data_IF_389299815646
#
_entry.id   IF_389299815646
#
_cell.length_a   1.000
_cell.length_b   1.000
_cell.length_c   1.000
_cell.angle_alpha   90.00
_cell.angle_beta   90.00
_cell.angle_gamma   90.00
#
_symmetry.space_group_name_H-M   'P 1'
#
loop_
_entity.id
_entity.type
_entity.pdbx_description
1 polymer ?
#
# COMPACT_ATOMS: atom_id res chain seq x y z
N UNK A 1 46.39 -42.50 -38.36
CA UNK A 1 46.89 -41.07 -39.25
C UNK A 1 46.46 -40.08 -38.27
N UNK A 2 46.97 -39.09 -38.12
CA UNK A 2 48.49 -39.20 -37.28
C UNK A 2 49.45 -38.45 -36.43
N UNK A 3 49.80 -37.93 -35.02
CA UNK A 3 50.64 -37.39 -34.39
C UNK A 3 51.84 -38.11 -34.97
N UNK A 4 52.94 -36.87 -34.83
CA UNK A 4 53.22 -36.12 -33.12
C UNK A 4 53.90 -34.45 -33.99
N UNK A 5 54.68 -34.05 -32.81
CA UNK A 5 55.25 -33.99 -31.35
C UNK A 5 54.76 -32.52 -30.73
N UNK A 6 55.15 -32.05 -29.68
CA UNK A 6 55.42 -32.50 -28.08
C UNK A 6 57.73 -32.12 -28.13
N UNK A 7 57.62 -31.33 -27.46
CA UNK A 7 59.01 -30.93 -26.45
C UNK A 7 58.43 -30.15 -25.24
N UNK A 8 59.32 -29.33 -24.62
CA UNK A 8 59.11 -30.32 -22.79
C UNK A 8 59.94 -29.23 -22.26
N UNK A 9 60.44 -30.02 -21.10
CA UNK A 9 60.81 -29.40 -19.80
C UNK A 9 60.48 -28.14 -18.78
N UNK A 10 60.32 -28.40 -17.76
CA UNK A 10 60.23 -28.68 -16.43
C UNK A 10 61.34 -28.19 -15.22
N UNK A 11 60.62 -28.16 -13.86
CA UNK A 11 61.17 -27.67 -12.68
C UNK A 11 62.42 -27.17 -12.44
N UNK A 12 61.75 -26.45 -11.29
CA UNK A 12 62.45 -25.77 -10.37
C UNK A 12 61.87 -24.37 -9.43
N UNK A 13 61.95 -23.91 -8.02
CA UNK A 13 61.83 -24.64 -6.91
C UNK A 13 62.15 -23.97 -5.48
N UNK A 14 61.30 -24.19 -4.68
CA UNK A 14 61.79 -23.60 -3.05
C UNK A 14 61.74 -22.18 -2.75
N UNK A 15 61.14 -22.14 -1.51
CA UNK A 15 60.83 -20.64 -0.94
C UNK A 15 62.58 -20.49 -0.49
N UNK A 16 63.07 -18.61 -0.38
CA UNK A 16 63.98 -18.82 0.82
C UNK A 16 64.07 -17.40 0.77
N UNK A 17 64.15 -17.14 2.41
CA UNK A 17 63.94 -15.94 3.18
C UNK A 17 65.15 -15.33 2.96
N UNK A 18 64.97 -14.02 3.19
CA UNK A 18 66.17 -13.00 3.97
C UNK A 18 65.76 -11.66 4.94
N UNK A 19 66.38 -12.19 6.14
CA UNK A 19 66.20 -11.31 7.23
C UNK A 19 67.55 -10.20 7.58
N UNK A 20 67.40 -9.27 8.14
CA UNK A 20 68.17 -8.28 8.79
C UNK A 20 67.52 -6.95 9.20
N UNK A 21 68.10 -6.05 10.32
CA UNK A 21 68.70 -6.79 11.33
C UNK A 21 69.18 -5.81 12.15
N UNK A 22 68.91 -5.84 13.52
CA UNK A 22 68.63 -5.05 14.84
C UNK A 22 68.30 -5.63 15.73
N UNK A 23 70.17 -6.09 16.56
CA UNK A 23 69.95 -6.16 18.30
C UNK A 23 70.57 -4.92 18.76
N UNK A 24 70.04 -4.87 20.46
CA UNK A 24 70.17 -5.08 21.79
C UNK A 24 69.05 -5.20 22.31
N UNK A 25 68.79 -5.48 23.53
CA UNK A 25 69.84 -6.41 24.57
C UNK A 25 68.82 -7.44 25.51
N UNK A 26 69.83 -7.83 26.18
CA UNK A 26 69.11 -9.12 27.05
C UNK A 26 68.68 -8.30 28.62
N UNK A 27 67.71 -8.89 29.24
CA UNK A 27 67.88 -9.48 30.64
C UNK A 27 66.93 -10.91 30.83
N UNK A 28 67.38 -11.31 32.21
CA UNK A 28 66.78 -12.90 32.80
C UNK A 28 65.65 -12.97 33.12
N UNK A 29 65.20 -13.95 33.27
CA UNK A 29 65.02 -15.63 34.12
C UNK A 29 63.04 -15.80 34.43
N UNK A 30 63.35 -17.09 34.66
CA UNK A 30 62.89 -17.80 35.66
C UNK A 30 60.69 -17.58 35.49
N UNK A 31 60.49 -18.45 34.89
CA UNK A 31 59.17 -18.89 35.63
C UNK A 31 59.09 -20.54 35.20
N UNK A 32 58.55 -21.33 36.48
CA UNK A 32 58.48 -22.95 37.02
C UNK A 32 57.28 -23.54 36.56
N UNK A 33 57.30 -24.80 35.99
CA UNK A 33 55.96 -25.54 36.31
C UNK A 33 55.30 -26.48 37.57
N UNK A 34 54.03 -25.21 37.40
CA UNK A 34 52.98 -26.38 38.44
C UNK A 34 51.89 -26.25 37.88
N UNK A 35 51.52 -27.99 37.43
CA UNK A 35 50.44 -28.47 37.53
C UNK A 35 49.42 -28.29 38.21
N UNK A 36 48.08 -28.35 38.63
CA UNK A 36 47.29 -28.34 39.23
C UNK A 36 46.15 -28.92 38.34
N UNK A 37 45.22 -29.85 39.15
CA UNK A 37 44.02 -30.51 38.51
C UNK A 37 42.51 -29.67 38.38
N UNK A 38 41.92 -29.63 37.67
CA UNK A 38 40.59 -29.32 37.21
C UNK A 38 39.40 -29.47 38.49
N UNK A 39 39.13 -28.77 39.32
CA UNK A 39 37.90 -29.32 40.68
C UNK A 39 36.53 -29.42 39.83
N UNK A 40 35.72 -30.21 40.70
CA UNK A 40 35.01 -30.78 40.19
C UNK A 40 33.48 -30.34 39.85
N UNK A 41 32.51 -30.71 39.88
CA UNK A 41 30.89 -30.30 39.09
C UNK A 41 30.17 -30.55 40.82
N UNK A 42 30.54 -30.08 41.58
CA UNK A 42 29.22 -29.46 42.61
C UNK A 42 29.36 -28.18 43.69
N UNK A 43 30.11 -26.93 43.21
CA UNK A 43 29.60 -26.27 43.78
C UNK A 43 29.09 -24.82 43.07
N UNK A 44 28.40 -24.39 42.70
CA UNK A 44 27.53 -23.55 41.81
C UNK A 44 26.06 -23.41 42.21
N UNK A 45 25.46 -22.95 43.11
CA UNK A 45 24.14 -23.17 43.62
C UNK A 45 23.80 -21.66 44.09
N UNK A 46 24.18 -20.45 44.73
CA UNK A 46 23.49 -19.43 45.30
C UNK A 46 24.02 -17.96 44.82
N UNK A 47 24.44 -18.18 43.53
CA UNK A 47 24.38 -16.73 43.36
C UNK A 47 23.79 -16.34 41.61
N UNK A 48 22.68 -16.62 41.18
CA UNK A 48 22.00 -16.73 40.55
C UNK A 48 20.61 -15.88 40.57
N UNK A 49 20.43 -15.76 41.94
CA UNK A 49 18.50 -15.94 42.32
C UNK A 49 18.33 -14.82 42.89
N UNK A 50 19.08 -13.32 42.64
CA UNK A 50 18.51 -11.82 42.69
C UNK A 50 18.77 -11.25 41.90
N UNK A 51 19.15 -11.50 40.49
CA UNK A 51 19.10 -11.45 39.13
C UNK A 51 17.69 -10.85 38.05
N UNK A 52 17.08 -11.19 38.44
CA UNK A 52 15.92 -11.44 37.37
C UNK A 52 14.61 -10.73 37.82
N UNK A 53 14.78 -9.46 38.27
CA UNK A 53 13.30 -8.92 38.97
C UNK A 53 13.38 -7.21 37.83
N UNK A 54 14.74 -7.07 37.42
CA UNK A 54 14.69 -5.86 36.26
C UNK A 54 14.77 -6.46 34.79
N UNK A 55 14.59 -7.06 34.08
CA UNK A 55 13.98 -7.23 33.00
C UNK A 55 13.81 -5.63 32.54
N UNK A 56 14.29 -4.95 31.54
CA UNK A 56 13.95 -3.33 30.92
C UNK A 56 12.47 -4.29 30.56
N UNK A 57 11.74 -3.24 31.24
CA UNK A 57 10.48 -3.03 31.21
C UNK A 57 10.41 -2.24 29.74
N UNK A 58 10.52 -2.42 27.81
CA UNK A 58 10.55 -1.84 26.83
C UNK A 58 8.58 -1.81 27.10
N UNK A 59 8.91 -0.72 27.78
CA UNK A 59 7.69 0.45 27.67
C UNK A 59 7.61 0.56 25.90
N UNK A 60 6.75 0.27 25.26
CA UNK A 60 6.53 0.71 23.85
C UNK A 60 6.51 2.02 23.96
N UNK A 61 7.91 2.65 23.30
CA UNK A 61 8.19 4.19 23.39
C UNK A 61 7.27 5.05 23.28
N UNK A 62 6.62 5.65 24.68
CA UNK A 62 5.40 6.11 24.94
C UNK A 62 5.27 7.17 23.45
N UNK A 63 4.75 7.00 22.44
CA UNK A 63 4.45 8.22 21.48
C UNK A 63 3.54 9.20 22.39
N UNK A 64 4.16 10.50 21.80
CA UNK A 64 3.70 11.65 22.67
C UNK A 64 3.68 13.30 22.18
N UNK A 65 2.26 12.97 20.87
CA UNK A 65 2.29 13.97 19.18
C UNK A 65 1.45 14.46 20.15
N UNK A 66 1.15 15.63 19.74
CA UNK A 66 0.24 16.71 20.08
C UNK A 66 -1.44 16.44 19.01
N UNK A 67 -2.17 16.14 19.26
CA UNK A 67 -3.64 15.85 18.19
C UNK A 67 -3.33 17.63 16.95
N UNK A 68 -4.07 17.72 16.11
CA UNK A 68 -3.76 18.23 15.60
C UNK A 68 -5.03 19.30 15.77
N UNK A 69 -4.87 20.16 16.26
CA UNK A 69 -6.09 21.56 17.01
C UNK A 69 -7.04 22.13 16.01
N UNK A 70 -6.86 22.08 14.80
CA UNK A 70 -7.63 22.70 13.49
C UNK A 70 -7.50 20.70 13.11
N UNK A 71 -8.55 20.44 12.63
CA UNK A 71 -9.04 19.17 11.81
C UNK A 71 -9.12 19.37 10.58
N UNK A 72 -8.91 20.65 10.02
CA UNK A 72 -8.25 20.56 8.32
C UNK A 72 -7.35 21.12 8.54
N UNK A 73 -6.55 20.60 7.48
CA UNK A 73 -5.15 20.86 7.86
C UNK A 73 -4.35 21.03 6.31
N UNK A 74 -2.99 21.75 6.49
CA UNK A 74 -2.74 22.07 4.94
C UNK A 74 -1.26 21.37 4.80
N UNK A 75 -1.17 20.88 3.53
CA UNK A 75 0.35 20.30 3.29
C UNK A 75 1.07 20.56 2.16
N UNK A 76 2.11 21.35 2.02
CA UNK A 76 2.87 22.02 0.85
C UNK A 76 3.54 20.80 0.12
N UNK A 77 3.16 20.69 -1.42
CA UNK A 77 3.58 19.64 -1.98
C UNK A 77 4.55 20.34 -3.33
N UNK A 78 5.77 20.93 -2.90
CA UNK A 78 6.08 22.02 -4.06
C UNK A 78 5.46 23.13 -4.59
N UNK A 79 5.02 23.19 -4.86
CA UNK A 79 4.55 24.92 -5.42
C UNK A 79 2.68 24.54 -4.91
N UNK A 80 2.28 23.49 -4.69
CA UNK A 80 0.62 23.27 -4.38
C UNK A 80 0.61 22.94 -2.91
N UNK A 81 -0.52 23.86 -2.78
CA UNK A 81 -1.25 23.25 -1.20
C UNK A 81 -1.97 22.22 -1.34
N UNK A 82 -2.15 21.23 -0.67
CA UNK A 82 -2.88 20.33 -0.51
C UNK A 82 -3.48 20.17 0.80
N UNK A 83 -5.01 19.80 0.59
CA UNK A 83 -5.74 19.66 1.73
C UNK A 83 -6.22 18.69 2.69
N UNK A 84 -6.21 18.36 3.59
CA UNK A 84 -6.65 17.12 4.26
C UNK A 84 -7.46 17.49 5.61
N UNK A 85 -8.35 16.91 5.67
CA UNK A 85 -8.96 16.94 7.38
C UNK A 85 -9.00 15.26 8.15
N UNK A 86 -8.68 15.61 9.38
CA UNK A 86 -8.05 14.73 10.30
C UNK A 86 -8.97 14.26 11.58
N UNK A 87 -9.87 13.14 11.82
CA UNK A 87 -10.78 13.02 12.96
C UNK A 87 -10.07 11.87 13.83
N UNK A 88 -10.25 12.33 15.27
CA UNK A 88 -9.55 11.35 16.61
C UNK A 88 -10.94 10.84 17.05
N UNK A 89 -10.70 9.51 17.13
CA UNK A 89 -11.42 8.95 17.83
C UNK A 89 -11.18 9.32 19.33
N UNK A 90 -13.14 9.74 20.44
CA UNK A 90 -13.35 10.56 21.40
C UNK A 90 -12.01 9.57 22.66
N UNK A 91 -11.59 8.31 22.44
CA UNK A 91 -10.76 8.12 23.67
C UNK A 91 -9.72 7.67 23.09
N UNK A 92 -8.90 8.59 22.34
CA UNK A 92 -7.45 8.76 21.44
C UNK A 92 -6.64 9.38 22.76
N UNK A 93 -5.56 8.33 22.71
CA UNK A 93 -4.63 7.99 23.64
C UNK A 93 -3.26 8.55 22.78
N UNK A 94 -2.92 9.52 22.95
CA UNK A 94 -1.62 10.36 22.21
C UNK A 94 -0.37 9.22 22.48
N UNK A 95 -0.36 8.42 23.33
CA UNK A 95 0.38 7.03 24.11
C UNK A 95 0.17 5.94 23.34
N UNK A 96 -0.87 5.88 22.81
CA UNK A 96 -1.54 4.33 21.80
C UNK A 96 -1.07 4.57 20.69
N UNK A 97 -0.75 3.40 19.70
CA UNK A 97 -0.83 3.71 18.17
C UNK A 97 -1.94 3.14 17.93
N UNK A 98 -2.59 4.51 17.19
CA UNK A 98 -3.92 3.65 16.60
C UNK A 98 -3.83 3.37 14.71
N UNK A 99 -4.80 2.67 15.00
CA UNK A 99 -4.82 2.18 13.15
C UNK A 99 -5.78 3.67 12.28
N UNK A 100 -5.18 3.58 11.34
CA UNK A 100 -5.38 4.67 10.05
C UNK A 100 -6.06 4.40 8.66
N UNK A 101 -6.98 5.08 8.53
CA UNK A 101 -7.69 4.68 7.14
C UNK A 101 -7.40 6.23 6.95
N UNK A 102 -7.09 5.88 5.22
CA UNK A 102 -7.41 7.35 4.07
C UNK A 102 -8.62 7.27 3.45
N UNK A 103 -9.61 8.27 3.66
CA UNK A 103 -10.57 8.23 2.77
C UNK A 103 -10.34 9.20 1.57
N UNK A 104 -10.50 8.90 -0.03
CA UNK A 104 -10.56 9.37 -1.04
C UNK A 104 -11.51 9.45 -1.46
N UNK A 105 -12.23 10.64 -1.38
CA UNK A 105 -13.03 10.92 -2.22
C UNK A 105 -13.74 11.05 -3.55
N UNK A 106 -14.84 10.44 -4.31
CA UNK A 106 -15.20 10.40 -5.58
C UNK A 106 -14.93 11.68 -6.36
N UNK A 107 -15.38 11.88 -7.77
CA UNK A 107 -15.15 12.75 -8.41
C UNK A 107 -16.12 14.28 -8.42
N UNK A 108 -15.99 15.23 -8.04
CA UNK A 108 -16.04 16.26 -7.33
C UNK A 108 -16.23 16.40 -6.17
N UNK A 109 -15.97 15.55 -5.14
CA UNK A 109 -15.94 15.64 -4.13
C UNK A 109 -14.99 16.14 -3.15
N UNK A 110 -14.70 16.29 -1.77
CA UNK A 110 -13.95 16.96 -1.22
C UNK A 110 -13.31 16.32 0.35
N UNK A 111 -13.00 16.54 1.36
CA UNK A 111 -12.41 16.15 2.74
C UNK A 111 -13.83 15.90 2.91
N UNK A 112 -14.38 16.14 3.22
CA UNK A 112 -16.01 16.53 4.23
C UNK A 112 -17.08 15.05 3.45
N UNK A 113 -16.77 14.50 2.19
CA UNK A 113 -17.44 13.50 1.34
C UNK A 113 -17.61 12.16 1.98
N UNK A 114 -16.69 11.90 2.75
CA UNK A 114 -17.09 10.19 3.62
C UNK A 114 -17.16 11.19 5.22
N UNK A 115 -16.44 11.97 5.23
CA UNK A 115 -16.55 12.75 7.04
C UNK A 115 -17.98 12.96 7.34
N UNK A 116 -18.50 13.53 6.66
CA UNK A 116 -20.02 14.26 7.28
C UNK A 116 -20.89 12.55 7.46
N UNK A 117 -20.73 11.28 6.93
CA UNK A 117 -21.43 10.27 7.42
C UNK A 117 -21.29 9.89 8.86
N UNK A 118 -22.30 9.78 9.40
CA UNK A 118 -22.55 9.57 10.72
C UNK A 118 -22.07 8.42 11.39
N UNK A 119 -22.48 6.86 10.39
CA UNK A 119 -22.08 6.04 11.29
C UNK A 119 -20.87 5.47 10.58
N UNK A 120 -20.37 6.13 9.67
CA UNK A 120 -18.58 5.40 9.00
C UNK A 120 -17.95 6.47 10.51
N UNK A 121 -18.47 7.86 11.16
CA UNK A 121 -17.45 8.35 11.80
C UNK A 121 -17.76 7.66 13.51
N UNK A 122 -19.02 6.83 13.73
CA UNK A 122 -19.13 6.18 14.85
C UNK A 122 -18.77 4.99 14.98
N UNK A 123 -18.62 4.32 13.87
CA UNK A 123 -18.03 2.86 13.86
C UNK A 123 -16.65 2.75 13.44
N UNK A 124 -16.00 3.71 13.08
CA UNK A 124 -14.42 4.00 13.24
C UNK A 124 -14.12 4.42 14.74
N UNK A 125 -15.16 5.39 15.71
CA UNK A 125 -14.95 6.10 16.75
C UNK A 125 -15.00 4.19 17.80
N UNK A 126 -15.94 3.74 17.67
CA UNK A 126 -15.95 2.67 18.33
C UNK A 126 -14.78 1.60 18.32
N UNK A 127 -14.02 1.76 17.22
CA UNK A 127 -12.93 0.82 17.08
C UNK A 127 -11.35 1.73 17.21
N UNK A 128 -12.13 2.64 17.66
CA UNK A 128 -10.26 3.41 17.98
C UNK A 128 -9.04 3.91 16.51
N UNK A 129 -10.39 4.14 15.84
CA UNK A 129 -9.24 4.09 14.38
C UNK A 129 -9.65 5.76 14.13
N UNK A 130 -8.42 6.40 13.48
CA UNK A 130 -7.96 7.15 13.29
C UNK A 130 -8.34 7.73 11.70
N UNK A 131 -9.17 8.41 11.41
CA UNK A 131 -9.78 8.67 10.08
C UNK A 131 -8.89 9.96 8.88
N UNK A 132 -7.94 10.07 8.06
CA UNK A 132 -7.93 11.00 7.53
C UNK A 132 -8.50 11.24 5.82
N UNK A 133 -9.22 11.97 5.58
CA UNK A 133 -9.63 12.37 4.27
C UNK A 133 -9.29 13.96 3.51
N UNK A 134 -8.01 13.21 2.65
CA UNK A 134 -7.44 14.04 1.69
C UNK A 134 -8.48 14.73 0.85
N UNK A 135 -8.16 15.71 0.17
CA UNK A 135 -8.89 16.44 -0.73
C UNK A 135 -7.77 16.50 -2.45
N UNK A 136 -8.45 15.82 -3.48
CA UNK A 136 -8.26 15.84 -4.81
C UNK A 136 -8.21 17.08 -5.30
N UNK A 137 -7.53 17.49 -6.73
CA UNK A 137 -6.96 18.43 -7.66
C UNK A 137 -8.22 18.90 -8.18
N UNK A 138 -8.60 20.43 -8.43
CA UNK A 138 -9.54 20.59 -8.61
C UNK A 138 -9.50 20.93 -10.62
N UNK A 139 -10.38 21.51 -11.18
CA UNK A 139 -10.42 21.73 -12.38
C UNK A 139 -9.10 22.91 -12.92
N UNK A 140 -8.90 23.62 -12.05
CA UNK A 140 -8.26 25.15 -12.10
C UNK A 140 -8.20 25.72 -10.58
N UNK A 141 -7.39 26.28 -10.56
CA UNK A 141 -6.97 27.59 -9.13
C UNK A 141 -7.92 28.39 -9.00
N UNK A 142 -8.48 28.57 -8.07
CA UNK A 142 -8.16 28.10 -6.49
C UNK A 142 -9.40 26.77 -6.50
N UNK A 143 -9.14 25.82 -6.11
CA UNK A 143 -9.68 24.75 -6.11
C UNK A 143 -11.01 24.24 -5.33
N UNK A 144 -12.04 25.12 -6.12
CA UNK A 144 -13.38 25.06 -5.36
C UNK A 144 -14.46 24.00 -6.52
N UNK A 145 -13.93 22.92 -6.93
CA UNK A 145 -15.11 22.88 -8.31
C UNK A 145 -13.94 21.35 -8.74
N UNK A 146 -14.68 20.20 -8.87
CA UNK A 146 -14.39 18.82 -9.98
C UNK A 146 -13.28 18.41 -8.95
N UNK A 147 -13.11 18.81 -7.89
CA UNK A 147 -12.09 18.11 -7.26
C UNK A 147 -11.59 16.52 -7.84
N UNK A 148 -10.57 16.02 -8.25
CA UNK A 148 -10.54 14.38 -8.76
C UNK A 148 -9.26 13.88 -8.34
N UNK A 149 -8.94 12.45 -8.11
CA UNK A 149 -7.58 12.15 -8.21
C UNK A 149 -7.14 11.76 -9.59
N UNK A 150 -6.04 11.49 -9.96
CA UNK A 150 -5.37 11.13 -11.32
C UNK A 150 -5.38 9.28 -11.20
N UNK A 151 -5.33 9.04 -12.05
CA UNK A 151 -5.01 7.82 -11.86
C UNK A 151 -4.66 7.06 -13.65
N UNK A 152 -4.01 5.90 -13.66
CA UNK A 152 -3.94 5.21 -15.02
C UNK A 152 -4.74 5.64 -15.89
N UNK A 153 -4.18 6.68 -17.34
CA UNK A 153 -5.09 7.11 -18.18
C UNK A 153 -6.20 7.56 -18.04
N UNK A 154 -6.26 8.57 -16.96
CA UNK A 154 -7.73 9.64 -16.33
C UNK A 154 -7.31 10.80 -17.29
N UNK A 155 -6.01 11.24 -17.01
CA UNK A 155 -5.05 13.06 -17.71
C UNK A 155 -4.81 12.91 -18.66
N UNK A 156 -4.40 11.57 -18.95
CA UNK A 156 -4.25 11.66 -20.55
C UNK A 156 -5.13 11.03 -21.80
N UNK A 157 -5.70 10.05 -20.97
CA UNK A 157 -7.59 9.73 -21.74
C UNK A 157 -7.59 8.73 -22.75
N UNK A 158 -6.15 7.74 -22.33
CA UNK A 158 -5.08 6.53 -23.17
C UNK A 158 -4.43 5.72 -22.45
N UNK A 159 -4.81 4.76 -22.26
CA UNK A 159 -3.57 3.52 -22.18
C UNK A 159 -2.54 3.62 -22.06
N UNK A 160 -1.81 2.67 -21.67
CA UNK A 160 -0.54 2.65 -21.40
C UNK A 160 0.13 2.51 -22.92
N UNK A 161 -0.67 1.41 -23.99
CA UNK A 161 -0.38 1.35 -25.56
C UNK A 161 -0.68 2.32 -25.90
N UNK A 162 -1.20 3.47 -25.53
CA UNK A 162 -1.71 4.53 -26.10
C UNK A 162 -2.95 4.80 -26.74
N UNK A 163 -3.89 3.74 -26.68
CA UNK A 163 -5.31 3.32 -27.28
C UNK A 163 -6.51 4.33 -26.10
N UNK A 164 -7.52 4.43 -26.64
CA UNK A 164 -8.60 5.70 -25.92
C UNK A 164 -8.96 4.48 -24.84
N UNK A 165 -9.11 5.35 -23.54
CA UNK A 165 -9.96 4.89 -22.43
C UNK A 165 -11.17 4.83 -22.67
N UNK A 166 -11.67 5.22 -24.02
CA UNK A 166 -13.24 5.52 -23.95
C UNK A 166 -13.69 5.65 -25.54
N UNK A 167 -14.80 5.00 -25.64
CA UNK A 167 -15.19 5.82 -27.24
C UNK A 167 -15.22 7.28 -26.98
N UNK A 168 -14.61 7.58 -27.97
CA UNK A 168 -13.91 9.37 -27.78
C UNK A 168 -15.19 10.10 -29.07
N UNK A 169 -15.73 9.47 -29.55
CA UNK A 169 -16.48 9.83 -31.00
C UNK A 169 -18.49 9.53 -29.84
N UNK A 170 -18.31 9.28 -28.48
CA UNK A 170 -19.51 9.27 -27.71
C UNK A 170 -19.81 9.47 -26.77
N UNK A 171 -18.63 9.63 -25.98
CA UNK A 171 -18.38 9.86 -25.16
C UNK A 171 -17.61 11.73 -24.90
N UNK A 172 -18.53 12.73 -23.80
CA UNK A 172 -18.19 14.04 -24.01
C UNK A 172 -16.88 14.36 -23.60
N UNK A 173 -16.48 15.73 -24.02
CA UNK A 173 -15.34 16.15 -23.45
C UNK A 173 -14.86 17.05 -22.32
N UNK A 174 -14.94 15.71 -21.25
CA UNK A 174 -14.49 16.15 -20.11
C UNK A 174 -13.11 16.69 -19.71
N UNK A 175 -12.21 16.52 -20.77
CA UNK A 175 -10.88 17.38 -20.36
C UNK A 175 -10.53 18.61 -19.81
N UNK A 176 -9.92 18.50 -18.74
CA UNK A 176 -10.05 19.60 -17.47
C UNK A 176 -8.67 20.92 -18.55
N UNK A 177 -9.33 22.08 -17.91
CA UNK A 177 -8.45 23.07 -18.33
C UNK A 177 -7.01 23.24 -18.08
N UNK A 178 -6.71 22.34 -16.97
CA UNK A 178 -5.28 22.30 -16.39
C UNK A 178 -4.41 21.28 -18.13
N UNK A 179 -5.19 20.09 -18.11
CA UNK A 179 -5.10 19.17 -19.38
C UNK A 179 -5.11 19.86 -20.62
N UNK A 180 -5.83 20.66 -21.16
CA UNK A 180 -5.61 21.10 -22.31
C UNK A 180 -4.45 22.24 -22.47
N UNK A 181 -4.06 22.81 -21.51
CA UNK A 181 -3.23 23.59 -21.02
C UNK A 181 -1.43 23.06 -21.42
N UNK A 182 -1.35 22.18 -20.52
CA UNK A 182 -0.20 21.60 -20.61
C UNK A 182 0.00 20.51 -21.98
N UNK A 183 -1.07 19.94 -22.68
CA UNK A 183 -1.24 19.09 -23.85
C UNK A 183 -1.57 17.94 -23.30
N UNK A 184 -1.44 17.25 -22.09
CA UNK A 184 -1.40 15.67 -21.10
C UNK A 184 -2.31 15.20 -22.29
N UNK A 185 -3.53 15.60 -22.21
CA UNK A 185 -5.24 15.38 -22.51
C UNK A 185 -4.21 14.70 -24.07
N UNK A 186 -4.44 13.46 -24.63
CA UNK A 186 -4.01 13.17 -25.78
C UNK A 186 -5.53 12.73 -26.60
N UNK A 187 -6.56 12.54 -25.71
CA UNK A 187 -7.87 12.29 -26.22
C UNK A 187 -9.03 13.65 -25.86
N UNK A 188 -10.14 13.44 -26.07
CA UNK A 188 -11.55 13.81 -25.47
C UNK A 188 -11.55 12.80 -24.31
N UNK A 189 -11.02 11.64 -24.08
CA UNK A 189 -11.34 10.60 -22.94
C UNK A 189 -10.80 11.18 -21.64
N UNK A 190 -9.69 12.50 -21.76
CA UNK A 190 -9.38 12.44 -20.26
C UNK A 190 -10.38 13.08 -19.32
N UNK A 191 -10.48 12.84 -18.16
CA UNK A 191 -11.71 13.49 -17.02
C UNK A 191 -11.14 13.53 -15.82
N UNK A 192 -10.09 13.52 -15.46
CA UNK A 192 -8.98 14.41 -14.24
C UNK A 192 -8.50 15.44 -14.75
N UNK A 193 -7.42 15.73 -13.36
CA UNK A 193 -6.48 16.93 -13.77
C UNK A 193 -5.43 16.48 -14.34
N UNK A 194 -4.83 17.86 -14.67
CA UNK A 194 -3.51 17.83 -14.48
C UNK A 194 -2.50 18.75 -14.22
N UNK A 195 -3.02 19.40 -13.23
CA UNK A 195 -2.40 20.15 -11.91
C UNK A 195 -0.79 19.96 -11.04
N UNK A 196 -0.87 18.38 -10.70
CA UNK A 196 0.43 17.93 -9.98
C UNK A 196 1.42 17.41 -11.27
N UNK A 197 1.49 18.37 -11.94
CA UNK A 197 2.96 17.93 -12.81
C UNK A 197 4.45 18.19 -12.33
N UNK A 198 4.51 18.82 -11.22
CA UNK A 198 6.32 18.25 -10.45
C UNK A 198 5.43 17.66 -9.35
N UNK A 199 4.32 17.18 -8.88
CA UNK A 199 4.14 16.05 -7.76
C UNK A 199 2.64 15.89 -8.00
N UNK A 200 2.62 13.99 -8.43
CA UNK A 200 1.54 13.31 -8.23
C UNK A 200 0.52 13.11 -7.21
N UNK A 201 -0.79 12.89 -6.98
CA UNK A 201 -1.16 12.65 -6.57
C UNK A 201 -0.60 11.41 -5.48
N UNK A 202 0.04 10.55 -5.83
CA UNK A 202 1.23 9.60 -5.25
C UNK A 202 2.25 10.15 -4.55
N UNK A 203 2.65 11.09 -4.83
CA UNK A 203 3.57 12.06 -4.33
C UNK A 203 3.07 12.58 -3.28
N UNK A 204 1.60 13.38 -3.10
CA UNK A 204 1.04 14.28 -2.03
C UNK A 204 0.74 12.75 -1.10
N UNK A 205 -0.23 11.49 -1.97
CA UNK A 205 0.01 10.77 -0.55
C UNK A 205 0.88 10.28 0.39
N UNK A 206 2.49 10.21 -0.31
CA UNK A 206 3.48 9.63 0.36
C UNK A 206 4.16 10.57 1.07
N UNK A 207 4.08 11.82 0.91
CA UNK A 207 3.92 12.71 1.69
C UNK A 207 3.15 13.50 3.19
N UNK A 208 2.41 13.06 2.59
CA UNK A 208 0.71 12.75 3.88
C UNK A 208 1.07 11.04 4.80
N UNK A 209 0.89 10.37 4.35
CA UNK A 209 1.66 9.03 5.19
C UNK A 209 2.75 9.99 5.98
N UNK A 210 3.97 10.28 5.58
CA UNK A 210 5.34 10.42 5.78
C UNK A 210 5.36 11.73 7.04
N UNK A 211 4.21 12.57 7.24
CA UNK A 211 3.67 13.40 7.90
C UNK A 211 2.92 12.90 9.10
N UNK A 212 2.10 12.12 8.50
CA UNK A 212 1.37 11.00 9.80
C UNK A 212 1.86 10.60 10.66
N UNK A 213 3.05 9.64 9.76
CA UNK A 213 3.87 8.79 10.63
C UNK A 213 5.21 9.45 11.37
N UNK A 214 5.47 11.06 11.03
CA UNK A 214 5.83 11.18 11.88
C UNK A 214 5.43 12.77 13.14
N UNK A 215 4.39 12.62 12.80
CA UNK A 215 3.85 13.93 13.38
C UNK A 215 2.35 13.31 14.38
N UNK A 216 2.21 11.67 14.11
CA UNK A 216 0.65 11.61 14.80
C UNK A 216 1.22 9.86 15.14
N UNK A 217 0.20 9.50 16.60
CA UNK A 217 0.40 8.12 17.06
C UNK A 217 -0.60 7.27 16.76
N UNK A 218 0.14 6.66 15.28
CA UNK A 218 -0.17 5.76 14.60
C UNK A 218 0.27 4.01 14.47
N UNK A 219 -0.21 3.41 14.38
CA UNK A 219 0.42 2.00 14.16
C UNK A 219 0.98 1.86 12.79
N UNK A 220 2.61 1.57 12.48
CA UNK A 220 2.36 2.18 10.78
C UNK A 220 2.28 0.17 10.51
N UNK A 221 1.75 -0.46 11.24
CA UNK A 221 1.65 -2.25 10.51
C UNK A 221 -0.03 -2.10 10.36
N UNK A 222 -0.74 -0.78 10.91
CA UNK A 222 -2.55 -1.06 10.53
C UNK A 222 -2.46 0.39 9.90
N UNK A 223 -1.64 0.44 8.72
CA UNK A 223 -2.47 1.82 7.96
C UNK A 223 -3.22 1.42 6.63
N UNK A 224 -4.33 2.09 6.16
CA UNK A 224 -5.26 1.09 5.35
C UNK A 224 -5.93 2.36 4.41
N UNK A 225 -5.81 2.53 3.65
CA UNK A 225 -6.62 3.41 2.56
C UNK A 225 -7.94 2.86 1.48
N UNK A 226 -8.76 3.91 1.59
CA UNK A 226 -9.72 3.18 0.62
C UNK A 226 -10.04 4.59 -0.55
N UNK A 227 -11.17 3.92 -1.11
CA UNK A 227 -11.64 4.92 -2.38
C UNK A 227 -13.11 5.00 -2.84
N UNK A 228 -14.18 5.77 -2.98
CA UNK A 228 -15.31 5.51 -3.49
C UNK A 228 -15.24 6.22 -5.36
N UNK A 229 -15.96 5.38 -5.92
CA UNK A 229 -15.58 6.42 -7.17
C UNK A 229 -14.59 6.59 -7.93
N UNK A 230 -13.71 7.61 -8.30
CA UNK A 230 -12.64 8.43 -9.01
C UNK A 230 -11.34 8.00 -7.82
N UNK A 231 -12.10 8.05 -6.51
CA UNK A 231 -11.03 7.50 -5.53
C UNK A 231 -10.62 5.95 -5.38
N UNK A 232 -11.89 5.64 -5.49
CA UNK A 232 -11.68 3.94 -5.76
C UNK A 232 -10.78 3.45 -6.99
N UNK A 233 -10.64 4.12 -8.22
CA UNK A 233 -10.27 4.01 -9.25
C UNK A 233 -8.60 3.97 -8.82
N UNK A 234 -8.62 5.08 -8.33
CA UNK A 234 -7.28 5.69 -7.89
C UNK A 234 -6.49 4.64 -6.43
N UNK A 235 -7.20 3.91 -5.93
CA UNK A 235 -6.88 2.81 -5.05
C UNK A 235 -5.93 1.70 -5.41
N UNK A 236 -6.08 1.42 -6.99
CA UNK A 236 -5.11 0.45 -7.74
C UNK A 236 -4.21 0.71 -8.03
N UNK A 237 -3.84 2.08 -8.31
CA UNK A 237 -2.50 2.86 -8.32
C UNK A 237 -1.88 3.20 -7.15
N UNK A 238 -2.52 3.83 -6.40
CA UNK A 238 -2.04 3.88 -4.92
C UNK A 238 -1.28 2.36 -4.25
N UNK A 239 -2.00 1.56 -4.20
CA UNK A 239 -1.85 -0.13 -4.29
C UNK A 239 -0.49 -0.83 -4.83
N UNK A 240 -0.59 -0.40 -5.91
CA UNK A 240 0.91 -0.92 -6.98
C UNK A 240 1.99 0.53 -6.78
N UNK A 241 1.87 1.76 -6.49
CA UNK A 241 3.04 2.61 -6.19
C UNK A 241 3.79 1.80 -5.14
N UNK A 242 5.13 1.17 -5.04
CA UNK A 242 6.34 1.00 -4.60
C UNK A 242 6.41 1.51 -3.15
N UNK A 243 6.04 3.01 -3.38
CA UNK A 243 6.27 4.08 -1.81
C UNK A 243 5.38 3.75 -0.95
N UNK A 244 3.87 3.06 -1.41
CA UNK A 244 2.79 3.35 -0.76
C UNK A 244 2.70 1.69 -0.66
N UNK A 245 2.74 0.84 -1.61
CA UNK A 245 2.07 -0.59 -1.06
C UNK A 245 3.21 -1.39 -0.26
N UNK A 246 4.17 -1.05 0.26
CA UNK A 246 4.83 -1.39 1.22
C UNK A 246 4.98 -0.75 3.03
N UNK A 247 4.04 0.23 2.93
CA UNK A 247 3.43 0.98 4.02
C UNK A 247 2.28 0.31 4.66
N UNK A 248 1.01 -0.47 3.11
CA UNK A 248 -0.22 -0.70 3.80
C UNK A 248 -0.90 -1.92 3.77
N UNK A 249 -1.25 -2.17 5.15
CA UNK A 249 -1.65 -3.33 5.78
C UNK A 249 -3.04 -3.84 4.44
N UNK A 250 -3.52 -2.87 4.03
CA UNK A 250 -4.91 -3.55 3.19
C UNK A 250 -5.56 -2.11 2.70
N UNK A 251 -6.34 -2.11 1.74
CA UNK A 251 -6.72 -1.01 0.84
C UNK A 251 -8.28 -2.05 0.02
N UNK A 252 -9.09 -0.99 -0.09
CA UNK A 252 -10.44 -1.19 -0.66
C UNK A 252 -10.96 -0.32 -1.70
N UNK A 253 -11.01 -0.81 -2.78
CA UNK A 253 -11.72 0.36 -3.85
C UNK A 253 -13.63 0.20 -3.34
N UNK A 254 -14.41 1.36 -3.28
CA UNK A 254 -15.97 0.93 -3.49
C UNK A 254 -15.87 1.34 -4.71
N UNK A 255 -16.78 1.07 -5.66
CA UNK A 255 -17.69 1.63 -7.28
C UNK A 255 -16.36 1.75 -8.05
N UNK A 256 -15.27 1.46 -8.17
CA UNK A 256 -14.01 2.04 -8.66
C UNK A 256 -12.58 0.86 -9.36
N UNK A 257 -13.09 0.61 -10.48
CA UNK A 257 -12.79 -0.24 -11.18
C UNK A 257 -11.08 -0.06 -11.90
N UNK A 258 -10.00 -0.39 -12.02
CA UNK A 258 -8.92 0.04 -13.21
C UNK A 258 -9.30 0.74 -14.80
N UNK A 259 -9.30 1.67 -14.91
CA UNK A 259 -9.48 1.71 -16.69
C UNK A 259 -8.59 0.61 -17.42
N UNK A 260 -9.04 -0.20 -18.51
CA UNK A 260 -8.80 -0.85 -19.42
C UNK A 260 -7.18 -0.82 -19.42
N UNK A 261 -6.79 -2.03 -19.73
CA UNK A 261 -4.99 -2.51 -19.88
C UNK A 261 -4.25 -1.85 -18.36
N UNK A 262 -5.08 -1.89 -17.12
CA UNK A 262 -4.34 -1.56 -16.02
C UNK A 262 -4.26 -2.79 -15.06
N UNK A 263 -4.83 -3.45 -15.55
CA UNK A 263 -4.79 -5.03 -14.73
C UNK A 263 -3.90 -5.35 -13.79
N UNK A 264 -2.83 -4.82 -13.68
CA UNK A 264 -1.63 -5.31 -12.35
C UNK A 264 -0.58 -5.42 -13.48
N UNK A 265 1.32 -6.02 -13.79
CA UNK A 265 1.84 -4.99 -12.19
C UNK A 265 2.24 -3.65 -12.59
N UNK A 266 2.77 -2.59 -11.96
CA UNK A 266 3.67 -1.64 -11.84
C UNK A 266 4.19 -2.08 -10.60
N UNK A 267 5.36 -2.64 -10.70
CA UNK A 267 6.54 -2.96 -9.83
C UNK A 267 6.84 -3.21 -8.55
N UNK A 268 5.52 -2.81 -7.62
CA UNK A 268 5.40 -3.24 -6.67
C UNK A 268 6.03 -4.50 -5.59
N UNK A 269 6.78 -4.79 -4.87
CA UNK A 269 7.62 -5.11 -4.23
C UNK A 269 6.50 -6.32 -3.42
N UNK A 270 5.76 -5.70 -2.72
CA UNK A 270 4.42 -6.38 -2.76
C UNK A 270 3.00 -5.77 -2.52
N UNK A 271 2.45 -6.31 -2.94
CA UNK A 271 1.12 -5.67 -3.11
C UNK A 271 0.63 -5.88 -1.37
N UNK A 272 -0.49 -4.66 -1.19
CA UNK A 272 -1.75 -4.87 -0.02
C UNK A 272 -2.73 -5.54 -0.36
N UNK A 273 -3.49 -6.22 0.52
CA UNK A 273 -4.48 -6.98 0.58
C UNK A 273 -5.57 -6.29 0.21
N UNK A 274 -6.59 -6.82 -0.77
CA UNK A 274 -7.60 -5.89 -1.49
C UNK A 274 -8.97 -6.09 -1.33
N UNK A 275 -10.02 -5.55 -1.01
CA UNK A 275 -11.30 -5.10 -0.91
C UNK A 275 -11.82 -4.99 -2.07
N UNK A 276 -12.49 -5.03 -2.83
CA UNK A 276 -13.80 -4.23 -3.96
C UNK A 276 -14.73 -4.61 -3.78
N UNK A 277 -15.33 -3.39 -3.36
CA UNK A 277 -17.09 -3.33 -3.25
C UNK A 277 -17.53 -3.06 -4.59
N UNK A 278 -18.73 -3.49 -5.70
CA UNK A 278 -19.01 -2.96 -6.40
C UNK A 278 -20.72 -3.58 -6.72
N UNK A 279 -21.51 -2.25 -7.09
CA UNK A 279 -23.20 -2.51 -7.33
C UNK A 279 -23.31 -3.36 -8.92
N UNK A 280 -24.09 -4.82 -8.58
CA UNK A 280 -24.49 -5.08 -9.70
C UNK A 280 -25.09 -4.68 -10.56
N UNK A 281 -26.05 -3.22 -10.48
CA UNK A 281 -26.20 -2.33 -11.17
C UNK A 281 -26.01 -1.13 -11.35
N UNK A 282 -24.54 -0.84 -11.24
CA UNK A 282 -24.08 -0.13 -12.01
C UNK A 282 -23.63 0.41 -13.34
N UNK A 283 -23.81 1.09 -13.73
CA UNK A 283 -23.48 1.68 -15.10
C UNK A 283 -22.73 2.68 -15.40
N UNK A 284 -21.99 3.92 -14.63
CA UNK A 284 -21.21 4.42 -14.34
C UNK A 284 -19.29 3.62 -14.24
N UNK A 285 -19.56 2.78 -13.15
CA UNK A 285 -17.88 1.94 -13.20
C UNK A 285 -18.81 0.29 -13.31
N UNK A 286 -19.43 -0.41 -14.22
CA UNK A 286 -19.99 -1.95 -14.04
C UNK A 286 -18.85 -2.53 -14.06
N UNK A 287 -19.15 -3.84 -12.90
CA UNK A 287 -18.29 -4.94 -13.02
C UNK A 287 -18.06 -5.80 -13.60
N UNK A 288 -19.27 -6.07 -14.41
CA UNK A 288 -19.27 -6.98 -15.22
C UNK A 288 -20.40 -8.22 -14.49
N UNK A 289 -19.83 -9.67 -15.64
CA UNK A 289 -20.74 -10.83 -14.90
C UNK A 289 -19.78 -11.16 -13.87
N UNK A 290 -19.99 -12.42 -13.59
CA UNK A 290 -19.26 -13.40 -12.48
C UNK A 290 -18.36 -13.94 -13.50
N UNK A 291 -17.04 -14.23 -13.46
CA UNK A 291 -16.00 -15.12 -14.16
C UNK A 291 -16.30 -14.64 -15.44
N UNK A 292 -16.82 -13.56 -16.02
CA UNK A 292 -16.01 -12.96 -16.82
C UNK A 292 -14.97 -11.64 -17.18
N UNK A 293 -13.99 -11.92 -17.51
CA UNK A 293 -12.52 -11.10 -17.90
C UNK A 293 -12.62 -10.14 -19.45
N UNK A 294 -13.67 -10.33 -19.43
CA UNK A 294 -13.66 -8.80 -20.39
C UNK A 294 -13.95 -7.73 -19.78
N UNK A 295 -13.32 -6.10 -20.82
CA UNK A 295 -13.05 -5.09 -20.69
C UNK A 295 -14.77 -4.52 -20.53
N UNK A 296 -15.71 -3.80 -19.37
CA UNK A 296 -16.93 -3.48 -19.26
C UNK A 296 -16.98 -2.22 -19.74
N UNK A 297 -18.12 -1.64 -20.31
CA UNK A 297 -18.37 -0.17 -20.91
C UNK A 297 -19.48 0.35 -20.00
N UNK A 298 -19.46 1.69 -19.65
CA UNK A 298 -20.08 2.98 -18.88
C UNK A 298 -21.33 2.73 -19.77
N UNK A 299 -22.50 2.76 -19.06
CA UNK A 299 -23.71 2.84 -19.81
C UNK A 299 -24.65 3.49 -18.86
N UNK A 300 -24.08 5.29 -18.39
CA UNK A 300 -24.77 5.92 -18.51
C UNK A 300 -25.64 6.88 -18.64
N UNK A 301 -26.42 6.57 -19.85
CA UNK A 301 -26.39 7.40 -20.51
C UNK A 301 -25.60 7.78 -21.83
N UNK A 302 -24.79 8.55 -21.29
CA UNK A 302 -24.31 9.48 -22.27
C UNK A 302 -22.22 8.93 -22.30
N UNK A 303 -21.86 8.35 -21.59
CA UNK A 303 -20.28 8.08 -21.21
C UNK A 303 -20.05 6.81 -21.77
N UNK A 304 -18.65 5.92 -22.25
CA UNK A 304 -18.74 4.95 -22.34
C UNK A 304 -16.65 4.48 -22.35
N UNK A 305 -16.60 5.25 -21.31
CA UNK A 305 -15.63 4.80 -20.66
C UNK A 305 -15.42 3.27 -20.39
N UNK A 306 -14.12 2.96 -20.73
CA UNK A 306 -13.69 1.36 -20.46
C UNK A 306 -12.79 0.65 -19.50
N UNK A 307 -13.68 0.22 -18.49
CA UNK A 307 -13.13 -0.41 -17.47
C UNK A 307 -12.84 -1.89 -17.36
N UNK A 308 -11.39 -2.46 -16.59
CA UNK A 308 -11.25 -3.70 -16.30
C UNK A 308 -12.71 -4.33 -15.16
N UNK A 309 -13.25 -5.33 -15.25
CA UNK A 309 -14.24 -5.96 -15.09
C UNK A 309 -13.74 -6.42 -13.41
N UNK A 310 -14.73 -6.80 -12.18
CA UNK A 310 -14.48 -7.00 -11.26
C UNK A 310 -13.33 -7.88 -10.64
N UNK A 311 -13.83 -9.30 -11.54
CA UNK A 311 -13.68 -10.34 -11.73
C UNK A 311 -12.18 -10.28 -12.08
N UNK A 312 -11.62 -9.96 -13.40
CA UNK A 312 -10.18 -9.41 -13.82
C UNK A 312 -9.49 -8.98 -12.89
N UNK A 313 -10.02 -7.22 -12.11
CA UNK A 313 -9.50 -6.67 -11.40
C UNK A 313 -9.09 -8.01 -10.28
N UNK A 314 -9.55 -8.52 -9.49
CA UNK A 314 -9.43 -9.14 -8.45
C UNK A 314 -9.06 -10.47 -8.47
N UNK A 315 -9.18 -11.06 -9.59
CA UNK A 315 -8.17 -12.36 -10.31
C UNK A 315 -6.70 -11.95 -10.54
N UNK A 316 -6.34 -11.09 -11.08
CA UNK A 316 -5.11 -10.00 -11.21
C UNK A 316 -4.30 -10.27 -10.10
N UNK A 317 -5.17 -9.22 -9.30
CA UNK A 317 -4.60 -9.10 -8.33
C UNK A 317 -3.88 -9.96 -7.18
N UNK A 318 -5.04 -11.30 -7.20
CA UNK A 318 -4.73 -12.56 -6.58
C UNK A 318 -3.42 -13.43 -7.20
N UNK A 319 -3.01 -13.06 -8.42
CA UNK A 319 -2.24 -13.70 -9.25
C UNK A 319 -0.95 -13.35 -8.73
N UNK A 320 -1.37 -11.39 -8.91
CA UNK A 320 0.15 -10.83 -8.72
C UNK A 320 0.94 -10.97 -6.63
N UNK A 321 -0.13 -11.36 -6.02
CA UNK A 321 0.15 -11.66 -4.99
C UNK A 321 0.62 -12.97 -4.72
N UNK A 322 1.08 -13.61 -5.48
CA UNK A 322 1.37 -15.18 -5.86
C UNK A 322 0.41 -16.00 -5.22
N UNK A 323 -0.61 -15.70 -5.80
CA UNK A 323 -2.08 -17.33 -4.94
C UNK A 323 -2.26 -18.23 -6.49
N UNK A 324 -2.18 -19.40 -6.17
CA UNK A 324 -2.48 -20.41 -7.16
C UNK A 324 -4.03 -19.59 -7.55
N UNK A 325 -4.45 -19.03 -8.55
CA UNK A 325 -6.05 -18.46 -8.96
C UNK A 325 -6.87 -19.71 -9.93
N UNK A 326 -7.73 -20.05 -9.66
CA UNK A 326 -9.05 -20.44 -10.30
C UNK A 326 -9.37 -19.56 -11.83
N UNK A 327 -10.25 -20.24 -12.56
CA UNK A 327 -11.08 -19.74 -13.48
C UNK A 327 -12.24 -19.24 -12.75
N UNK A 328 -12.66 -19.91 -11.68
CA UNK A 328 -13.92 -19.21 -11.40
C UNK A 328 -13.93 -18.98 -9.72
N UNK A 329 -14.46 -18.03 -9.59
CA UNK A 329 -14.03 -17.75 -8.05
C UNK A 329 -15.08 -18.39 -6.97
N UNK A 330 -14.40 -18.67 -5.79
CA UNK A 330 -15.30 -19.81 -5.12
C UNK A 330 -15.63 -18.59 -3.82
N UNK A 331 -16.95 -18.69 -3.70
CA UNK A 331 -17.76 -17.68 -2.44
C UNK A 331 -16.94 -17.73 -1.28
N UNK A 332 -17.01 -16.66 -0.48
CA UNK A 332 -16.33 -16.33 0.87
C UNK A 332 -17.32 -15.65 2.31
N UNK A 333 -17.33 -16.49 3.46
CA UNK A 333 -18.13 -15.82 4.08
C UNK A 333 -17.96 -14.38 4.65
N UNK A 334 -19.39 -13.74 4.08
CA UNK A 334 -19.64 -11.87 4.04
C UNK A 334 -20.94 -11.81 5.17
N UNK A 335 -21.18 -10.86 5.57
CA UNK A 335 -22.28 -10.15 5.82
C UNK A 335 -23.12 -10.39 4.40
N UNK A 336 -24.71 -10.37 5.04
CA UNK A 336 -25.89 -9.84 4.36
C UNK A 336 -25.33 -8.42 3.85
N UNK A 337 -25.79 -7.84 2.66
CA UNK A 337 -26.34 -8.46 1.70
C UNK A 337 -25.40 -8.39 0.52
N UNK A 338 -24.06 -9.28 0.74
CA UNK A 338 -22.77 -8.77 0.19
C UNK A 338 -23.12 -10.73 -0.83
N UNK A 339 -22.31 -10.98 -1.71
CA UNK A 339 -21.98 -11.71 -2.77
C UNK A 339 -20.72 -11.80 -2.72
N UNK A 340 -19.94 -11.98 -1.58
CA UNK A 340 -18.28 -11.90 -1.76
C UNK A 340 -17.20 -13.29 -2.67
N UNK A 341 -16.64 -13.17 -3.44
CA UNK A 341 -16.08 -14.37 -3.89
C UNK A 341 -14.18 -13.90 -4.34
N UNK A 342 -13.53 -15.13 -3.99
CA UNK A 342 -12.02 -14.87 -4.32
C UNK A 342 -11.93 -16.11 -5.24
N UNK A 343 -10.59 -15.82 -6.05
CA UNK A 343 -10.01 -16.61 -6.94
C UNK A 343 -9.35 -17.39 -6.19
N UNK A 344 -8.60 -17.07 -5.16
CA UNK A 344 -7.44 -17.73 -4.58
C UNK A 344 -8.20 -18.39 -3.13
N UNK A 345 -7.86 -19.86 -3.20
CA UNK A 345 -8.64 -20.47 -2.06
C UNK A 345 -8.41 -19.93 -0.83
N UNK A 346 -8.95 -19.78 0.18
CA UNK A 346 -8.71 -19.55 1.67
C UNK A 346 -10.16 -18.87 2.38
N UNK A 347 -10.31 -18.36 3.38
CA UNK A 347 -11.02 -17.65 4.09
C UNK A 347 -10.94 -16.29 4.09
N UNK A 348 -11.99 -16.06 4.37
CA UNK A 348 -11.88 -13.92 4.14
C UNK A 348 -10.64 -13.22 5.18
N UNK A 349 -10.38 -13.87 5.52
CA UNK A 349 -8.65 -13.43 6.36
C UNK A 349 -7.67 -13.72 5.46
N UNK A 350 -7.61 -14.80 4.92
CA UNK A 350 -5.99 -15.34 4.50
C UNK A 350 -6.00 -14.41 3.17
N UNK A 351 -7.37 -14.54 2.28
CA UNK A 351 -6.87 -14.21 0.89
C UNK A 351 -6.67 -12.62 0.42
N UNK A 352 -5.40 -12.87 -0.59
CA UNK A 352 -5.46 -11.47 -0.67
C UNK A 352 -6.05 -10.58 -1.81
N UNK A 353 -6.90 -11.09 -2.28
CA UNK A 353 -7.85 -10.36 -3.09
C UNK A 353 -9.49 -10.95 -2.89
N UNK A 354 -10.31 -9.96 -2.99
CA UNK A 354 -11.76 -9.99 -2.38
C UNK A 354 -12.70 -9.18 -3.47
N UNK A 355 -13.50 -9.61 -4.09
CA UNK A 355 -14.69 -9.36 -4.60
C UNK A 355 -15.68 -9.07 -4.22
N UNK A 356 -16.40 -8.32 -3.84
CA UNK A 356 -18.00 -8.49 -3.41
C UNK A 356 -19.17 -6.94 -3.58
N UNK A 357 -19.92 -8.14 -4.13
CA UNK A 357 -21.35 -7.43 -4.50
C UNK A 357 -22.25 -6.99 -3.99
N UNK A 358 -23.09 -6.46 -4.44
CA UNK A 358 -24.79 -6.27 -3.89
C UNK A 358 -25.56 -5.25 -5.14
N UNK A 359 -26.83 -5.49 -4.68
CA UNK A 359 -28.12 -5.41 -5.56
C UNK A 359 -27.76 -3.44 -5.06
N UNK A 360 -26.84 -2.94 -5.75
CA UNK A 360 -26.81 -1.46 -5.69
C UNK A 360 -26.70 -1.03 -7.31
N UNK A 361 -26.68 0.48 -7.39
CA UNK A 361 -26.54 1.90 -8.49
C UNK A 361 -24.96 1.71 -8.52
N UNK A 362 -24.04 2.96 -9.04
CA UNK A 362 -23.52 3.41 -8.10
C UNK A 362 -23.63 4.77 -7.24
N UNK A 363 -23.40 4.22 -6.43
CA UNK A 363 -23.81 4.30 -4.67
C UNK A 363 -22.89 3.76 -3.75
N UNK A 364 -22.79 4.74 -2.76
CA UNK A 364 -21.26 3.86 -1.87
C UNK A 364 -21.76 2.89 -0.66
N UNK A 365 -23.31 2.86 -0.28
CA UNK A 365 -24.08 2.34 1.02
C UNK A 365 -23.42 1.90 1.80
N UNK A 366 -22.87 3.16 3.02
CA UNK A 366 -21.73 3.07 3.56
C UNK A 366 -22.21 2.07 4.88
N UNK A 367 -23.65 2.09 5.14
CA UNK A 367 -24.46 1.26 6.26
C UNK A 367 -23.76 0.19 6.22
N UNK A 368 -24.00 -0.76 4.54
CA UNK A 368 -23.29 -1.93 4.62
C UNK A 368 -21.99 -2.29 4.22
N UNK A 369 -21.61 -1.20 3.12
CA UNK A 369 -20.03 -1.20 2.93
C UNK A 369 -18.75 -1.04 4.11
N UNK A 370 -19.21 0.03 4.72
CA UNK A 370 -18.18 0.56 5.83
C UNK A 370 -17.78 -0.53 6.94
N UNK A 371 -19.22 -1.54 7.59
CA UNK A 371 -18.42 -1.71 8.45
C UNK A 371 -17.95 -3.81 7.84
N UNK A 372 -18.09 -3.92 6.95
CA UNK A 372 -17.19 -4.74 5.99
C UNK A 372 -16.15 -3.82 5.51
N UNK A 373 -15.69 -3.11 5.29
CA UNK A 373 -14.34 -2.87 4.95
C UNK A 373 -13.47 -2.63 6.12
N UNK A 374 -14.12 -2.04 7.22
CA UNK A 374 -13.48 -1.84 8.73
C UNK A 374 -13.42 -3.41 9.11
N UNK A 375 -14.20 -3.96 9.27
CA UNK A 375 -13.69 -5.68 9.77
C UNK A 375 -12.41 -6.28 8.90
N UNK A 376 -12.62 -6.06 7.21
CA UNK A 376 -11.50 -6.11 6.29
C UNK A 376 -10.04 -5.87 7.03
N UNK A 377 -10.12 -4.36 6.90
CA UNK A 377 -8.85 -3.85 7.46
C UNK A 377 -8.45 -4.22 9.25
N UNK A 378 -9.55 -4.07 9.79
CA UNK A 378 -8.71 -4.31 11.33
C UNK A 378 -8.49 -5.94 11.50
N UNK A 379 -8.85 -6.84 10.51
CA UNK A 379 -8.26 -8.34 10.79
C UNK A 379 -6.68 -8.79 9.94
N UNK A 380 -6.49 -7.10 9.42
CA UNK A 380 -5.21 -7.30 8.50
C UNK A 380 -3.79 -6.69 8.96
N UNK A 381 -2.64 -7.24 9.39
CA UNK A 381 -1.26 -6.29 9.13
C UNK A 381 -0.50 -6.19 8.43
N UNK A 382 0.46 -5.26 8.47
CA UNK A 382 1.85 -5.02 7.54
C UNK A 382 2.25 -6.39 7.88
N UNK A 383 2.58 -7.63 7.06
CA UNK A 383 3.65 -8.24 6.87
C UNK A 383 4.91 -7.70 6.88
N UNK A 384 5.95 -7.34 8.09
CA UNK A 384 7.31 -6.87 8.03
C UNK A 384 7.77 -7.75 7.36
N UNK A 385 8.71 -7.82 6.39
CA UNK A 385 9.67 -8.89 5.61
C UNK A 385 10.71 -9.28 6.20
N UNK A 386 10.85 -10.61 6.52
CA UNK A 386 12.14 -11.16 7.69
C UNK A 386 13.62 -10.77 7.44
N UNK A 387 13.75 -9.68 7.01
CA UNK A 387 15.39 -8.87 7.43
C UNK A 387 16.05 -9.47 8.61
N UNK A 388 15.99 -10.11 9.25
CA UNK A 388 17.03 -10.63 10.44
C UNK A 388 18.28 -11.14 9.66
N UNK A 389 19.47 -10.18 9.76
CA UNK A 389 20.67 -10.42 8.87
C UNK A 389 21.30 -11.63 9.06
N UNK A 390 21.86 -12.15 8.15
CA UNK A 390 22.74 -12.84 7.80
C UNK A 390 24.09 -12.21 8.30
N UNK A 391 24.47 -11.76 9.32
CA UNK A 391 26.22 -11.42 9.42
C UNK A 391 26.33 -13.02 9.42
N UNK A 392 27.87 -13.16 8.51
CA UNK A 392 28.42 -14.38 8.31
C UNK A 392 29.79 -13.96 8.79
N UNK A 393 30.20 -14.95 10.07
CA UNK A 393 31.19 -15.46 10.32
C UNK A 393 32.14 -16.18 9.33
#
# INVERSE_FOLDING_TARGET
MNNPWLSSKTLSAFCRDQSGSGWWNNDRFLMRLIRLKPPSVRQWCHLVLVGFLLGPMITAASCNRPVFVNPLQVLQIGSIERHFRIVYPTNYSANAHNPLVILLHGWGGNEDAFLDQDDLRRTADARGVVLVAPRGLGSGAPDFGNNSWTFSGSDTGVTEAGMPICDAALTPDYRYPSCKASKIAVTTCAWTHCQGQSHTDIDFLVELFALLETQQCIDSDRLYLMGGSNGGNFVWDVARAPRLSNKLAAVASWIGLPHKSYLTPATAAALPPALLITGTKDKTDPPGDWDDFTVTTTSNQTDRYFYESASATIRAWSAASGCPVGAVAAPVAAPSPFDCRAYCPGARQDVPALDCRLEMGHEYREDDAWPLTLDFFLSRHRKRGAFAGTDGD
#
